data_IF_266532907559
#
_entry.id   IF_266532907559
#
_cell.length_a   1.000
_cell.length_b   1.000
_cell.length_c   1.000
_cell.angle_alpha   90.00
_cell.angle_beta   90.00
_cell.angle_gamma   90.00
#
_symmetry.space_group_name_H-M   'P 1'
#
loop_
_entity.id
_entity.type
_entity.pdbx_description
1 polymer ?
#
# COMPACT_ATOMS: atom_id res chain seq x y z
N UNK A 1 4.47 10.87 -22.67
CA UNK A 1 4.11 10.57 -21.76
C UNK A 1 5.11 11.82 -20.70
N UNK A 2 4.76 12.57 -19.54
CA UNK A 2 5.19 13.71 -18.90
C UNK A 2 6.33 12.60 -18.11
N UNK A 3 7.38 13.18 -18.33
CA UNK A 3 8.11 12.65 -17.20
C UNK A 3 8.67 13.48 -15.49
N UNK A 4 7.11 13.16 -14.94
CA UNK A 4 6.96 13.92 -13.57
C UNK A 4 7.79 13.15 -12.70
N UNK A 5 8.38 11.92 -12.64
CA UNK A 5 9.24 11.33 -11.88
C UNK A 5 10.88 11.19 -12.14
N UNK A 6 11.32 12.20 -13.18
CA UNK A 6 12.36 12.09 -13.55
C UNK A 6 13.21 12.30 -11.89
N UNK A 7 14.26 11.62 -12.10
CA UNK A 7 15.02 11.76 -11.19
C UNK A 7 14.88 11.91 -9.92
N UNK A 8 13.62 11.31 -9.56
CA UNK A 8 13.07 10.88 -8.38
C UNK A 8 13.50 9.56 -8.19
N UNK A 9 14.03 9.16 -6.86
CA UNK A 9 13.77 8.01 -5.95
C UNK A 9 12.64 7.53 -5.07
N UNK A 10 11.99 6.15 -5.63
CA UNK A 10 10.92 5.96 -5.17
C UNK A 10 11.00 4.43 -4.53
N UNK A 11 10.71 4.37 -3.35
CA UNK A 11 10.76 2.79 -2.90
C UNK A 11 8.98 2.42 -2.51
N UNK A 12 8.61 1.74 -3.47
CA UNK A 12 7.31 0.93 -3.27
C UNK A 12 7.24 0.05 -2.04
N UNK A 13 6.00 -0.51 -1.22
CA UNK A 13 6.36 -1.54 -0.92
C UNK A 13 5.14 -2.18 -1.20
N UNK A 14 5.01 -3.23 -1.00
CA UNK A 14 3.75 -4.09 -1.46
C UNK A 14 3.59 -4.14 -3.09
N UNK A 15 4.57 -4.56 -3.80
CA UNK A 15 4.81 -3.77 -5.01
C UNK A 15 4.78 -5.06 -6.13
N UNK A 16 4.62 -6.30 -5.39
CA UNK A 16 4.16 -7.63 -6.26
C UNK A 16 3.42 -7.63 -7.29
N UNK A 17 2.07 -7.39 -6.85
CA UNK A 17 0.69 -7.26 -7.52
C UNK A 17 -0.20 -6.11 -7.59
N UNK A 18 -1.09 -5.87 -7.76
CA UNK A 18 -2.56 -5.12 -7.54
C UNK A 18 -2.02 -3.83 -7.84
N UNK A 19 -1.86 -3.19 -6.51
CA UNK A 19 -1.62 -1.65 -6.51
C UNK A 19 -0.28 -1.22 -6.68
N UNK A 20 0.48 -1.72 -6.09
CA UNK A 20 1.68 -1.32 -5.83
C UNK A 20 2.81 -1.71 -7.27
N UNK A 21 2.31 -2.46 -7.56
CA UNK A 21 2.18 -3.13 -9.06
C UNK A 21 2.21 -1.89 -10.04
N UNK A 22 1.06 -1.22 -10.43
CA UNK A 22 0.64 -0.36 -11.22
C UNK A 22 1.07 0.88 -10.58
N UNK A 23 1.33 1.24 -9.34
CA UNK A 23 2.24 2.74 -9.19
C UNK A 23 3.55 2.27 -9.74
N UNK A 24 4.19 1.31 -9.28
CA UNK A 24 5.48 1.02 -10.13
C UNK A 24 5.49 1.55 -11.48
N UNK A 25 4.58 0.95 -12.41
CA UNK A 25 4.87 0.96 -13.53
C UNK A 25 4.69 2.66 -14.15
N UNK A 26 4.17 3.04 -13.62
CA UNK A 26 3.59 4.17 -13.89
C UNK A 26 4.46 5.17 -13.30
N UNK A 27 5.13 4.99 -12.42
CA UNK A 27 6.06 5.78 -11.88
C UNK A 27 7.19 5.43 -12.52
N UNK A 28 7.76 4.15 -13.32
CA UNK A 28 8.98 3.72 -14.32
C UNK A 28 8.58 4.55 -15.31
N UNK A 29 7.71 4.33 -15.89
CA UNK A 29 7.58 5.31 -17.56
C UNK A 29 7.56 6.54 -17.30
N UNK A 30 6.71 7.22 -16.31
CA UNK A 30 6.92 8.62 -15.85
C UNK A 30 8.76 9.17 -15.79
N UNK A 31 9.41 7.66 -15.67
CA UNK A 31 10.96 8.04 -15.36
C UNK A 31 11.55 8.01 -13.85
N UNK A 32 10.72 7.39 -12.85
CA UNK A 32 11.61 6.93 -11.37
C UNK A 32 12.38 6.38 -11.66
N UNK A 33 13.53 6.21 -10.46
CA UNK A 33 14.21 5.26 -10.03
C UNK A 33 13.38 4.48 -9.02
N UNK A 34 13.29 2.78 -9.41
CA UNK A 34 12.71 2.15 -7.77
C UNK A 34 13.20 1.44 -7.25
N UNK A 35 13.12 1.47 -6.01
CA UNK A 35 13.62 0.24 -5.03
C UNK A 35 11.82 -0.53 -4.58
N UNK A 36 11.71 -1.30 -5.45
CA UNK A 36 10.09 -2.24 -5.22
C UNK A 36 10.57 -3.29 -4.10
N UNK A 37 9.28 -3.53 -3.00
CA UNK A 37 9.49 -4.86 -2.13
C UNK A 37 8.15 -5.40 -2.04
N UNK A 38 8.57 -6.51 -1.52
CA UNK A 38 7.78 -7.31 -1.29
C UNK A 38 7.99 -8.48 -0.37
N UNK A 39 6.66 -9.28 0.29
CA UNK A 39 7.24 -10.66 0.49
C UNK A 39 7.54 -11.56 -0.10
N UNK A 40 6.68 -11.49 -1.29
CA UNK A 40 6.75 -12.14 -2.50
C UNK A 40 8.00 -12.38 -3.33
N UNK A 41 8.54 -13.48 -3.60
CA UNK A 41 9.58 -13.58 -5.07
C UNK A 41 9.19 -13.38 -6.40
N UNK A 42 7.58 -12.68 -6.44
CA UNK A 42 6.95 -12.50 -7.51
C UNK A 42 7.49 -11.04 -7.90
N UNK A 43 7.85 -10.22 -6.93
CA UNK A 43 8.92 -8.76 -7.05
C UNK A 43 9.73 -9.38 -8.09
N UNK A 44 10.52 -9.91 -8.29
CA UNK A 44 11.10 -9.95 -9.26
C UNK A 44 10.88 -10.32 -10.70
N UNK A 45 9.69 -10.59 -10.85
CA UNK A 45 8.83 -10.59 -12.62
C UNK A 45 8.73 -9.50 -12.87
N UNK A 46 8.48 -8.09 -12.05
CA UNK A 46 8.35 -6.91 -12.32
C UNK A 46 9.12 -6.35 -12.30
N UNK A 47 10.53 -6.82 -11.85
CA UNK A 47 11.64 -5.72 -12.47
C UNK A 47 12.14 -6.17 -13.50
N UNK A 48 11.77 -7.72 -14.19
CA UNK A 48 12.15 -8.12 -15.31
C UNK A 48 11.38 -7.12 -16.72
N UNK A 49 10.06 -7.12 -16.23
CA UNK A 49 9.21 -6.49 -17.46
C UNK A 49 9.42 -5.15 -17.35
N UNK A 50 9.77 -4.23 -16.00
CA UNK A 50 10.71 -3.03 -16.22
C UNK A 50 11.94 -2.58 -16.39
N UNK A 51 13.20 -3.57 -17.23
CA UNK A 51 14.41 -3.48 -17.43
C UNK A 51 13.99 -2.58 -18.80
N UNK A 52 14.93 -1.69 -19.06
CA UNK A 52 14.88 -0.87 -20.11
C UNK A 52 14.35 0.48 -19.81
N UNK A 53 13.38 0.54 -19.02
CA UNK A 53 12.00 1.29 -18.98
C UNK A 53 12.47 2.13 -17.51
N UNK A 54 12.91 1.42 -16.84
CA UNK A 54 13.45 2.39 -15.22
C UNK A 54 14.70 1.74 -14.72
N UNK A 55 15.35 2.23 -14.04
CA UNK A 55 16.34 1.69 -12.50
C UNK A 55 15.69 1.23 -11.50
N UNK A 56 15.69 -0.22 -11.65
CA UNK A 56 15.16 -0.91 -10.38
C UNK A 56 16.12 -1.55 -9.72
N UNK A 57 16.00 -1.69 -8.46
CA UNK A 57 15.87 -2.61 -7.37
C UNK A 57 14.94 -3.06 -6.61
N UNK A 58 15.19 -4.45 -6.36
CA UNK A 58 13.75 -5.43 -5.72
C UNK A 58 14.57 -5.84 -4.49
N UNK A 59 13.80 -5.75 -3.50
CA UNK A 59 14.22 -6.74 -2.07
C UNK A 59 12.78 -7.47 -1.66
N UNK A 60 13.14 -8.67 -1.59
CA UNK A 60 12.14 -9.70 -0.49
C UNK A 60 12.58 -9.33 0.83
N UNK A 61 11.37 -8.44 1.56
CA UNK A 61 11.03 -8.29 2.53
C UNK A 61 10.26 -8.41 3.78
N UNK A 62 9.91 -8.46 5.16
CA UNK A 62 9.08 -8.66 5.90
C UNK A 62 9.46 -7.33 6.10
N UNK A 63 8.27 -6.06 6.05
CA UNK A 63 8.23 -5.46 6.36
C UNK A 63 7.41 -5.19 7.75
N UNK A 64 6.85 -6.43 8.49
CA UNK A 64 6.14 -6.62 9.61
C UNK A 64 7.28 -6.45 10.92
N UNK A 65 8.47 -6.37 10.30
CA UNK A 65 9.92 -6.38 11.34
C UNK A 65 10.57 -4.71 11.10
N UNK A 66 11.25 -4.33 12.33
CA UNK A 66 11.59 -3.21 12.31
C UNK A 66 13.09 -2.99 11.03
N UNK A 67 13.86 -4.10 11.64
CA UNK A 67 15.19 -4.46 10.83
C UNK A 67 14.69 -4.39 9.44
N UNK A 68 14.22 -4.97 8.97
CA UNK A 68 14.06 -5.23 7.71
C UNK A 68 13.49 -4.05 6.77
N UNK A 69 12.76 -2.64 7.47
CA UNK A 69 12.05 -1.65 7.08
C UNK A 69 13.67 -0.77 7.06
N UNK A 70 14.45 -0.55 8.21
CA UNK A 70 15.87 -0.61 8.26
C UNK A 70 16.60 -0.39 6.71
N UNK A 71 16.90 -1.91 6.35
CA UNK A 71 17.38 -2.41 5.40
C UNK A 71 16.95 -2.14 4.04
N UNK A 72 15.57 -2.12 4.19
CA UNK A 72 15.08 -1.53 2.98
C UNK A 72 15.64 0.10 2.49
N UNK A 73 15.29 0.79 3.40
CA UNK A 73 15.82 2.31 3.50
C UNK A 73 17.27 2.22 3.53
N UNK A 74 18.02 1.57 3.97
CA UNK A 74 19.59 1.62 3.62
C UNK A 74 20.01 1.40 2.48
N UNK A 75 18.99 0.31 1.64
CA UNK A 75 19.46 -0.25 0.13
C UNK A 75 18.95 0.64 -0.93
N UNK A 76 18.30 1.73 -0.62
CA UNK A 76 17.60 2.66 -1.45
C UNK A 76 18.98 4.26 -1.66
N UNK A 77 19.30 4.13 -0.19
CA UNK A 77 20.38 5.00 -0.15
C UNK A 77 21.86 4.75 -0.84
N UNK A 78 22.35 3.08 -0.44
CA UNK A 78 23.27 2.78 -1.23
C UNK A 78 23.12 2.40 -2.55
N UNK A 79 22.01 2.30 -2.96
CA UNK A 79 21.50 1.90 -5.35
C UNK A 79 21.53 3.36 -5.54
N UNK A 80 20.63 4.55 -4.83
CA UNK A 80 20.37 5.49 -5.72
C UNK A 80 20.73 6.61 -5.35
N UNK A 81 21.68 6.57 -3.97
CA UNK A 81 22.29 8.05 -2.97
C UNK A 81 20.47 9.17 -2.95
N UNK A 82 19.54 8.32 -2.51
CA UNK A 82 18.63 9.31 -2.17
C UNK A 82 17.15 8.69 -1.79
N UNK A 83 16.42 8.84 -1.44
CA UNK A 83 15.10 8.47 -0.96
C UNK A 83 14.13 10.27 -1.27
N UNK A 84 13.70 10.06 -2.26
CA UNK A 84 12.94 10.86 -2.35
C UNK A 84 10.56 11.10 -2.42
N UNK A 85 10.72 9.56 -2.36
CA UNK A 85 9.12 9.60 -2.51
C UNK A 85 9.29 7.78 -1.90
N UNK A 86 8.48 7.41 -0.66
CA UNK A 86 7.77 6.45 0.35
C UNK A 86 6.40 5.94 0.05
N UNK A 87 6.12 5.24 -0.65
CA UNK A 87 4.87 4.37 -0.82
C UNK A 87 4.86 3.72 -0.20
N UNK A 88 3.60 3.74 0.95
CA UNK A 88 3.22 2.46 2.05
C UNK A 88 2.31 1.54 1.56
N UNK A 89 2.11 1.01 0.62
CA UNK A 89 1.14 -0.25 0.24
C UNK A 89 0.87 -1.42 0.74
N UNK A 90 1.90 -1.87 1.98
CA UNK A 90 1.82 -3.17 2.62
C UNK A 90 0.25 -3.37 3.06
N UNK A 91 -0.47 -4.14 3.12
CA UNK A 91 -2.01 -4.53 3.94
C UNK A 91 -2.96 -5.45 3.04
N UNK A 92 -3.93 -5.71 3.70
CA UNK A 92 -4.58 -6.99 2.02
C UNK A 92 -5.57 -8.09 2.61
N UNK A 93 -6.69 -7.90 1.01
CA UNK A 93 -8.05 -8.62 1.28
C UNK A 93 -8.11 -9.83 0.81
N UNK A 94 -9.29 -10.78 1.01
CA UNK A 94 -9.15 -12.36 0.82
C UNK A 94 -9.84 -12.72 -0.94
N UNK A 95 -10.41 -11.63 -1.35
CA UNK A 95 -10.86 -12.29 -2.74
C UNK A 95 -11.68 -11.42 -3.99
N UNK A 96 -11.75 -11.64 -5.01
CA UNK A 96 -12.93 -10.87 -6.41
C UNK A 96 -12.88 -12.07 -7.32
N UNK A 97 -14.15 -12.51 -7.41
CA UNK A 97 -14.94 -13.47 -8.51
C UNK A 97 -16.16 -12.68 -9.40
N UNK A 98 -15.95 -13.52 -10.64
CA UNK A 98 -16.06 -12.92 -11.96
C UNK A 98 -17.62 -11.60 -12.83
N UNK A 99 -17.00 -11.02 -12.94
CA UNK A 99 -18.08 -9.62 -13.71
C UNK A 99 -18.56 -9.79 -14.88
N UNK A 100 -19.41 -10.69 -14.96
CA UNK A 100 -19.92 -11.32 -16.88
C UNK A 100 -20.80 -9.86 -16.70
N UNK A 101 -19.87 -9.11 -17.79
CA UNK A 101 -20.98 -7.97 -18.22
C UNK A 101 -20.27 -6.65 -18.15
N UNK A 102 -19.42 -6.75 -19.28
CA UNK A 102 -18.42 -5.17 -18.87
C UNK A 102 -18.99 -4.14 -19.46
N UNK A 103 -19.43 -3.00 -19.53
CA UNK A 103 -18.76 -1.65 -20.04
C UNK A 103 -18.00 -0.50 -19.88
N UNK A 104 -16.93 0.43 -20.52
CA UNK A 104 -15.64 0.71 -20.73
C UNK A 104 -15.85 2.16 -20.38
N UNK A 105 -16.43 3.34 -19.86
CA UNK A 105 -16.21 4.67 -19.82
C UNK A 105 -16.79 5.22 -18.70
N UNK A 106 -15.95 5.94 -18.41
CA UNK A 106 -16.33 7.02 -16.89
C UNK A 106 -15.23 6.41 -16.02
N UNK A 107 -14.56 7.12 -14.95
CA UNK A 107 -14.28 8.87 -14.94
C UNK A 107 -12.62 9.51 -15.19
N UNK A 108 -12.79 10.50 -16.05
CA UNK A 108 -11.40 11.42 -15.72
C UNK A 108 -11.62 12.72 -15.11
N UNK A 109 -11.18 13.75 -14.84
CA UNK A 109 -11.34 14.71 -13.75
C UNK A 109 -11.50 14.75 -12.30
N UNK A 110 -10.77 15.71 -11.48
CA UNK A 110 -9.52 16.91 -11.37
C UNK A 110 -8.36 16.51 -10.21
N UNK A 111 -7.66 17.63 -10.73
CA UNK A 111 -6.61 18.08 -10.01
C UNK A 111 -5.08 17.83 -10.84
N UNK A 112 -4.14 18.54 -10.46
CA UNK A 112 -2.98 18.83 -11.04
C UNK A 112 -1.90 17.78 -10.14
N UNK A 113 -1.57 16.73 -10.22
CA UNK A 113 -1.39 15.81 -9.47
C UNK A 113 0.33 15.40 -10.18
N UNK A 114 1.32 15.76 -9.35
CA UNK A 114 2.93 15.79 -9.55
C UNK A 114 3.15 14.39 -8.90
N UNK A 115 2.64 13.59 -8.17
CA UNK A 115 2.26 11.94 -8.21
C UNK A 115 0.84 11.49 -7.91
N UNK A 116 1.16 10.39 -8.66
CA UNK A 116 -0.12 9.44 -8.70
C UNK A 116 -0.20 8.48 -8.01
N UNK A 117 -1.17 7.81 -7.10
CA UNK A 117 -0.97 6.80 -6.38
C UNK A 117 -2.48 5.96 -6.36
N UNK A 118 -2.24 4.94 -6.88
CA UNK A 118 -3.07 3.73 -6.74
C UNK A 118 -3.37 3.13 -5.41
N UNK A 119 -3.82 2.49 -5.06
CA UNK A 119 -4.02 1.66 -3.76
C UNK A 119 -4.40 0.55 -3.61
N UNK A 120 -3.78 -0.58 -2.87
CA UNK A 120 -4.82 -1.90 -2.54
C UNK A 120 -4.04 -1.77 -1.17
N UNK A 121 -4.82 -1.62 -0.18
CA UNK A 121 -4.91 -2.69 1.26
C UNK A 121 -5.97 -3.35 1.56
N UNK A 122 -5.95 -4.16 2.73
CA UNK A 122 -6.73 -4.80 2.73
C UNK A 122 -7.21 -5.92 4.31
N UNK A 123 -8.22 -6.13 4.52
CA UNK A 123 -8.58 -7.14 6.08
C UNK A 123 -8.24 -8.74 5.59
N UNK A 124 -8.00 -9.42 5.94
CA UNK A 124 -6.86 -10.89 6.56
C UNK A 124 -8.05 -11.62 6.58
N UNK A 125 -8.73 -11.32 7.63
CA UNK A 125 -10.36 -12.44 7.86
C UNK A 125 -11.11 -10.83 7.51
N UNK A 126 -12.46 -11.73 7.81
CA UNK A 126 -13.73 -11.19 7.62
C UNK A 126 -14.93 -11.82 8.52
N UNK A 127 -15.30 -11.11 9.45
CA UNK A 127 -16.52 -11.55 10.37
C UNK A 127 -16.89 -10.55 11.61
N UNK A 128 -17.84 -10.79 12.09
CA UNK A 128 -18.61 -10.01 13.35
C UNK A 128 -17.70 -10.12 14.44
N UNK A 129 -16.94 -8.79 15.37
CA UNK A 129 -15.99 -8.65 15.70
C UNK A 129 -16.14 -9.64 17.07
N UNK A 130 -16.67 -10.24 17.87
CA UNK A 130 -17.03 -11.29 18.70
C UNK A 130 -16.38 -12.46 18.28
N UNK A 131 -16.72 -12.50 17.09
CA UNK A 131 -16.04 -14.18 16.36
C UNK A 131 -14.11 -14.10 15.85
N UNK A 132 -13.65 -12.79 16.44
CA UNK A 132 -12.06 -12.44 16.10
C UNK A 132 -11.71 -13.43 17.74
N UNK A 133 -10.79 -14.35 17.07
CA UNK A 133 -9.77 -14.77 18.60
C UNK A 133 -8.52 -13.77 18.38
N UNK A 134 -7.75 -13.71 19.37
CA UNK A 134 -6.67 -12.77 19.86
C UNK A 134 -5.78 -12.91 18.60
N UNK A 135 -4.93 -14.02 18.21
CA UNK A 135 -4.20 -13.63 17.06
C UNK A 135 -4.25 -13.33 16.30
N UNK A 136 -6.11 -13.34 16.15
CA UNK A 136 -6.06 -12.79 14.51
C UNK A 136 -6.53 -11.28 14.89
N UNK A 137 -6.48 -10.67 15.91
CA UNK A 137 -6.88 -9.13 16.15
C UNK A 137 -5.20 -8.53 16.12
N UNK A 138 -3.99 -8.98 16.82
CA UNK A 138 -2.95 -9.21 17.04
C UNK A 138 -2.35 -9.16 15.41
N UNK A 139 -2.43 -10.08 14.85
CA UNK A 139 -2.10 -10.62 13.08
C UNK A 139 -2.73 -9.45 12.38
N UNK A 140 -3.40 -8.85 12.12
CA UNK A 140 -4.57 -7.93 11.84
C UNK A 140 -3.70 -6.73 11.91
N UNK A 141 -3.65 -6.41 13.13
CA UNK A 141 -3.17 -4.60 13.46
C UNK A 141 -1.46 -5.06 13.03
N UNK A 142 -0.91 -6.38 13.34
CA UNK A 142 0.89 -6.03 13.38
C UNK A 142 0.33 -6.20 11.74
N UNK A 143 0.25 -6.84 10.73
CA UNK A 143 0.04 -6.30 9.37
C UNK A 143 -0.01 -4.68 8.80
N UNK A 144 -1.59 -4.98 9.35
CA UNK A 144 -1.93 -3.59 8.72
C UNK A 144 -1.45 -1.90 9.23
N UNK A 145 -0.81 -1.60 10.23
CA UNK A 145 -0.29 -0.77 10.67
C UNK A 145 1.00 -0.44 11.08
N UNK A 146 1.48 -1.92 11.71
CA UNK A 146 2.85 -1.40 11.97
C UNK A 146 4.19 -1.43 10.99
N UNK A 147 4.16 -2.38 9.59
CA UNK A 147 4.94 -1.65 8.58
C UNK A 147 5.11 -0.43 8.24
N UNK A 148 3.70 0.91 8.15
CA UNK A 148 3.45 1.72 7.86
C UNK A 148 4.85 2.64 9.08
N UNK A 149 4.12 2.77 10.12
CA UNK A 149 4.84 3.15 11.55
C UNK A 149 6.32 2.73 11.17
N UNK A 150 7.06 1.83 10.73
CA UNK A 150 8.16 1.43 10.96
C UNK A 150 8.73 1.68 9.62
N UNK A 151 8.18 2.07 8.37
CA UNK A 151 8.80 2.58 7.10
C UNK A 151 8.73 4.08 7.47
N UNK A 152 7.86 4.35 7.95
CA UNK A 152 7.85 5.82 8.19
C UNK A 152 9.17 6.45 9.29
N UNK A 153 9.32 5.74 10.47
CA UNK A 153 10.24 5.93 11.00
C UNK A 153 11.74 5.54 10.14
N UNK A 154 11.89 5.06 9.38
CA UNK A 154 12.96 4.26 8.99
C UNK A 154 13.21 5.51 7.80
N UNK A 155 12.72 5.59 7.36
CA UNK A 155 12.60 6.71 5.62
C UNK A 155 13.08 8.40 6.57
N UNK A 156 12.17 8.52 7.30
CA UNK A 156 12.26 9.99 7.82
C UNK A 156 13.48 10.32 8.25
N UNK A 157 14.52 10.08 9.26
CA UNK A 157 16.15 10.47 9.52
C UNK A 157 16.80 10.78 7.91
N UNK A 158 16.37 9.97 6.45
CA UNK A 158 17.13 10.50 5.35
C UNK A 158 16.35 11.59 4.95
N UNK A 159 15.08 11.61 4.77
CA UNK A 159 14.54 12.66 3.89
C UNK A 159 14.43 14.12 5.07
N UNK A 160 14.76 14.46 6.41
CA UNK A 160 15.30 14.85 7.11
C UNK A 160 16.80 15.67 6.90
N UNK A 161 17.45 14.66 6.74
CA UNK A 161 18.91 15.41 6.72
C UNK A 161 19.19 15.99 4.89
N UNK A 162 18.14 15.20 3.88
CA UNK A 162 18.01 15.71 2.64
C UNK A 162 16.97 16.93 2.66
N UNK A 163 16.55 17.55 3.27
CA UNK A 163 15.55 18.50 3.52
C UNK A 163 14.52 18.91 3.00
N UNK A 164 14.11 17.23 2.34
CA UNK A 164 12.82 17.06 1.01
C UNK A 164 12.45 15.62 0.93
N UNK A 165 11.48 15.61 0.96
CA UNK A 165 10.47 14.02 1.13
C UNK A 165 8.90 13.75 0.85
N UNK A 166 8.83 12.81 0.65
CA UNK A 166 7.17 12.61 0.09
C UNK A 166 6.68 11.38 0.66
N UNK A 167 6.03 11.22 1.53
CA UNK A 167 5.20 9.91 2.46
C UNK A 167 3.92 9.82 1.54
N UNK A 168 3.59 8.57 1.02
CA UNK A 168 2.16 8.60 0.76
C UNK A 168 1.62 7.33 1.52
N UNK A 169 0.87 7.21 2.18
CA UNK A 169 0.43 6.09 3.29
C UNK A 169 -0.89 5.64 2.41
N UNK A 170 -1.31 4.23 2.79
CA UNK A 170 -2.29 3.84 2.37
C UNK A 170 -2.97 3.63 3.98
N UNK A 171 -4.52 4.01 3.50
CA UNK A 171 -5.46 3.91 4.56
C UNK A 171 -6.57 3.02 3.76
N UNK A 172 -7.62 3.21 4.50
CA UNK A 172 -8.80 2.82 3.95
C UNK A 172 -10.09 3.13 4.23
N UNK A 173 -11.62 3.37 3.52
CA UNK A 173 -12.49 3.55 4.01
C UNK A 173 -13.50 2.62 4.90
N UNK A 174 -12.62 1.23 5.26
CA UNK A 174 -13.08 0.52 6.05
C UNK A 174 -12.85 0.97 7.62
N UNK A 175 -12.07 2.18 7.40
CA UNK A 175 -12.55 2.86 9.35
C UNK A 175 -13.33 3.17 9.54
N UNK A 176 -14.93 2.86 8.98
CA UNK A 176 -16.17 2.87 9.37
C UNK A 176 -16.97 0.96 9.07
N UNK A 177 -16.25 0.23 8.63
CA UNK A 177 -16.73 -1.08 7.95
C UNK A 177 -17.35 -1.98 8.95
N UNK A 178 -17.83 -2.71 8.66
CA UNK A 178 -18.34 -3.73 9.38
C UNK A 178 -17.16 -5.43 9.11
N UNK A 179 -17.77 -5.97 10.12
CA UNK A 179 -16.57 -7.57 9.77
C UNK A 179 -15.20 -7.56 9.59
N UNK A 180 -14.64 -6.32 9.80
CA UNK A 180 -12.92 -6.11 9.73
C UNK A 180 -12.63 -5.27 10.90
N UNK A 181 -13.05 -5.34 11.85
CA UNK A 181 -12.81 -4.00 13.00
C UNK A 181 -11.53 -3.83 13.30
N UNK A 182 -10.57 -5.00 13.61
CA UNK A 182 -9.08 -4.51 14.01
C UNK A 182 -8.46 -3.71 12.28
N UNK A 183 -8.92 -4.39 11.30
CA UNK A 183 -8.24 -3.55 10.30
C UNK A 183 -8.96 -2.27 10.36
N UNK A 184 -10.10 -1.95 10.12
CA UNK A 184 -10.81 -0.39 10.08
C UNK A 184 -10.04 -0.12 11.62
N UNK A 185 -9.62 0.04 12.47
CA UNK A 185 -8.08 -0.30 13.61
C UNK A 185 -7.45 0.71 13.33
N UNK A 186 -6.66 -0.49 12.69
CA UNK A 186 -5.15 -0.41 12.04
C UNK A 186 -4.99 0.57 11.03
N UNK A 187 -6.22 0.83 10.17
CA UNK A 187 -6.20 2.02 9.17
C UNK A 187 -6.94 3.26 9.60
N UNK A 188 -7.47 3.50 10.95
CA UNK A 188 -7.46 4.49 11.78
C UNK A 188 -6.20 5.23 12.25
N UNK A 189 -5.53 3.80 12.95
CA UNK A 189 -4.50 4.63 12.97
C UNK A 189 -3.42 4.92 11.91
N UNK A 190 -3.23 4.24 10.95
CA UNK A 190 -2.77 4.77 9.71
C UNK A 190 -3.02 6.70 9.39
N UNK A 191 -4.16 6.89 9.51
CA UNK A 191 -4.77 8.43 9.11
C UNK A 191 -4.27 8.96 10.40
N UNK A 192 -4.12 8.87 11.36
CA UNK A 192 -4.11 9.41 12.91
C UNK A 192 -2.12 9.43 12.62
N UNK A 193 -1.55 8.61 12.24
CA UNK A 193 0.07 8.94 12.31
C UNK A 193 0.11 9.90 10.71
N UNK A 194 -0.68 9.24 9.63
CA UNK A 194 -0.90 10.39 8.49
C UNK A 194 -0.61 12.05 9.11
N UNK A 195 -1.93 12.03 9.81
CA UNK A 195 -1.87 13.36 9.87
C UNK A 195 -0.69 13.95 11.04
N UNK A 196 -0.11 13.72 11.92
CA UNK A 196 1.04 13.77 12.88
C UNK A 196 2.21 14.05 12.02
N UNK A 197 2.23 13.03 11.54
CA UNK A 197 4.06 13.35 10.93
C UNK A 197 3.84 14.56 9.91
N UNK A 198 2.70 14.47 9.53
CA UNK A 198 2.32 15.65 8.16
C UNK A 198 2.98 16.90 9.21
N UNK A 199 2.08 17.53 10.20
CA UNK A 199 2.60 18.87 11.10
C UNK A 199 3.67 18.95 12.21
N UNK A 200 4.35 17.53 12.09
CA UNK A 200 5.67 17.86 12.34
C UNK A 200 6.75 18.14 11.58
N UNK A 201 6.33 17.95 10.46
CA UNK A 201 7.53 17.62 9.14
C UNK A 201 7.06 18.26 7.91
N UNK A 202 5.79 19.32 8.32
CA UNK A 202 5.82 20.61 7.09
C UNK A 202 6.66 21.47 6.93
N UNK A 203 7.48 21.73 8.31
CA UNK A 203 7.82 22.98 7.88
C UNK A 203 9.71 22.49 7.52
N UNK A 204 9.93 21.51 7.70
CA UNK A 204 10.89 20.82 7.31
C UNK A 204 11.18 20.00 5.53
N UNK A 205 9.91 20.53 5.23
CA UNK A 205 10.16 19.97 3.54
C UNK A 205 9.51 19.07 3.55
N UNK A 206 9.50 18.05 4.28
CA UNK A 206 8.59 16.98 4.53
C UNK A 206 7.18 16.82 4.38
N UNK A 207 6.27 16.42 2.80
CA UNK A 207 5.01 15.57 2.84
C UNK A 207 4.58 14.76 3.43
N UNK A 208 3.06 14.48 3.92
CA UNK A 208 2.91 13.25 4.45
C UNK A 208 1.38 13.51 3.92
N UNK A 209 1.26 12.50 3.03
CA UNK A 209 -0.69 12.04 2.70
C UNK A 209 -0.97 10.61 3.04
N UNK A 210 -2.13 10.53 2.93
CA UNK A 210 -3.01 9.24 2.86
C UNK A 210 -3.84 9.10 2.03
N UNK A 211 -4.22 7.70 0.80
CA UNK A 211 -5.02 8.03 0.43
C UNK A 211 -5.91 7.01 0.85
N UNK A 212 -7.77 6.78 0.72
CA UNK A 212 -8.16 6.31 1.83
C UNK A 212 -9.13 5.10 0.70
N UNK A 213 -8.96 3.79 0.32
CA UNK A 213 -9.92 3.51 -0.82
C UNK A 213 -10.93 2.75 -0.34
N UNK A 214 -12.15 2.82 -1.67
CA UNK A 214 -13.29 1.88 -0.93
C UNK A 214 -13.02 0.81 -1.82
N UNK A 215 -13.78 0.00 -1.90
CA UNK A 215 -13.96 -1.44 -2.74
C UNK A 215 -13.55 -1.05 -4.06
N UNK A 216 -12.88 -1.44 -4.94
CA UNK A 216 -12.11 -1.23 -6.60
C UNK A 216 -12.23 -2.77 -7.05
N UNK A 217 -12.40 -2.71 -8.43
CA UNK A 217 -12.43 -3.56 -9.60
C UNK A 217 -10.52 -3.55 -9.42
N UNK A 218 -10.41 -5.52 -9.35
CA UNK A 218 -8.93 -5.84 -9.32
C UNK A 218 -9.14 -7.20 -10.14
N UNK A 219 -7.78 -7.22 -10.75
CA UNK A 219 -7.62 -8.65 -11.06
C UNK A 219 -7.55 -10.24 -9.79
N UNK A 220 -7.84 -11.14 -9.94
CA UNK A 220 -7.64 -11.91 -8.96
C UNK A 220 -6.36 -11.81 -8.65
N UNK A 221 -6.09 -12.23 -7.20
CA UNK A 221 -4.36 -11.93 -6.59
C UNK A 221 -3.66 -13.14 -6.77
N UNK A 222 -2.97 -12.56 -7.28
CA UNK A 222 -1.38 -14.08 -7.09
C UNK A 222 -1.00 -14.89 -6.18
N UNK A 223 -0.93 -13.68 -5.04
CA UNK A 223 -0.28 -14.14 -3.41
C UNK A 223 -2.00 -13.95 -2.80
N UNK A 224 -2.09 -15.27 -2.08
CA UNK A 224 -3.11 -15.89 -1.18
C UNK A 224 -3.04 -14.92 0.56
N UNK A 225 -3.94 -14.55 1.14
CA UNK A 225 -3.34 -14.30 2.21
C UNK A 225 -4.10 -14.61 3.98
N UNK A 226 -4.96 -15.64 3.63
CA UNK A 226 -4.92 -16.93 4.33
C UNK A 226 -4.48 -18.25 3.79
N UNK A 227 -3.99 -19.29 3.85
CA UNK A 227 -4.10 -20.52 3.41
C UNK A 227 -5.32 -21.35 3.29
N UNK A 228 -6.44 -21.30 4.14
CA UNK A 228 -7.33 -21.68 4.48
C UNK A 228 -8.38 -21.31 3.52
N UNK A 229 -9.33 -21.85 2.67
CA UNK A 229 -10.26 -22.03 2.16
C UNK A 229 -11.80 -21.07 3.11
N UNK A 230 -12.33 -19.57 2.47
CA UNK A 230 -13.63 -19.27 3.58
C UNK A 230 -14.39 -20.64 3.43
N UNK A 231 -15.04 -20.65 4.68
CA UNK A 231 -16.11 -21.25 4.93
C UNK A 231 -17.86 -20.44 4.25
N UNK A 232 -18.90 -20.94 4.11
CA UNK A 232 -19.71 -20.75 3.88
C UNK A 232 -20.36 -19.07 4.46
N UNK A 233 -20.19 -19.34 5.57
CA UNK A 233 -20.46 -18.27 6.32
C UNK A 233 -19.39 -17.01 6.64
N UNK A 234 -18.41 -17.12 6.15
CA UNK A 234 -16.91 -16.11 6.10
C UNK A 234 -18.05 -15.67 4.69
N UNK A 235 -17.84 -16.14 3.42
CA UNK A 235 -18.27 -15.89 2.42
C UNK A 235 -19.55 -14.89 2.49
N UNK A 236 -20.39 -15.28 3.00
CA UNK A 236 -21.42 -14.25 3.67
C UNK A 236 -20.87 -13.16 4.44
N UNK A 237 -20.26 -13.08 5.18
CA UNK A 237 -19.60 -11.90 5.99
C UNK A 237 -19.03 -11.03 5.27
N UNK A 238 -18.47 -11.68 4.05
CA UNK A 238 -17.56 -10.80 3.53
C UNK A 238 -18.62 -10.17 1.95
N UNK A 239 -19.41 -10.57 1.72
CA UNK A 239 -20.44 -10.27 0.74
C UNK A 239 -21.18 -9.04 1.61
N UNK A 240 -21.41 -9.19 2.83
CA UNK A 240 -21.91 -8.21 3.66
C UNK A 240 -21.01 -6.93 4.03
N UNK A 241 -19.52 -6.70 3.85
CA UNK A 241 -18.50 -5.69 3.44
C UNK A 241 -18.87 -5.17 2.02
N UNK A 242 -19.33 -5.96 1.19
CA UNK A 242 -19.44 -5.14 -0.01
C UNK A 242 -20.60 -4.68 -0.04
N UNK A 243 -21.69 -6.01 -0.07
CA UNK A 243 -22.82 -4.55 0.41
C UNK A 243 -22.80 -3.53 1.07
N UNK A 244 -22.42 -3.56 1.84
CA UNK A 244 -22.14 -1.92 2.89
C UNK A 244 -21.35 -1.31 2.14
N UNK A 245 -20.45 -1.28 1.19
CA UNK A 245 -19.73 -0.28 0.53
C UNK A 245 -20.12 0.21 -0.76
N UNK A 246 -21.43 -0.66 -1.53
CA UNK A 246 -22.29 -0.26 -2.45
C UNK A 246 -23.48 0.85 -1.89
N UNK A 247 -23.70 0.43 -0.52
CA UNK A 247 -24.96 1.67 -0.01
C UNK A 247 -24.46 2.82 0.05
N UNK A 248 -23.39 3.16 0.54
CA UNK A 248 -22.36 4.18 1.18
C UNK A 248 -21.65 4.76 0.23
N UNK A 249 -21.83 4.42 -0.69
CA UNK A 249 -20.93 4.89 -2.02
C UNK A 249 -21.77 5.99 -3.02
#
# INVERSE_FOLDING_TARGET
MNKRFQDKTAVITGAAQGIGRRVAERMAAEGGRLLLVDRSELIHELADELVGVAEVLTLTADLEQFAECQRVMAAALERFGRLDILINNVGGTIWAKPFEHYQEHEIEAEVRLDILINNVGGTIWAKPFEHYQEHEIEAEVRRSLFPTLWCCHAALPLMLEQGSGAIVNVSSVATRGIHRVPYGAAKGGVNALTACLAFETAERGIRVNATAPGGTEAPPRRIPRNSAEPSEQEKVWYQQIVDQSLDSS
#
